data_IF_563181168209
#
_entry.id   IF_563181168209
#
_cell.length_a   1.000
_cell.length_b   1.000
_cell.length_c   1.000
_cell.angle_alpha   90.00
_cell.angle_beta   90.00
_cell.angle_gamma   90.00
#
_symmetry.space_group_name_H-M   'P 1'
#
loop_
_entity.id
_entity.type
_entity.pdbx_description
1 polymer ?
#
# COMPACT_ATOMS: atom_id res chain seq x y z
N UNK A 1 -175.03 -48.83 125.68
CA UNK A 1 -173.99 -49.60 125.79
C UNK A 1 -173.43 -49.88 124.34
N UNK A 2 -171.99 -49.54 124.33
CA UNK A 2 -170.96 -48.90 125.61
C UNK A 2 -169.93 -49.23 124.13
N UNK A 3 -168.58 -48.58 124.12
CA UNK A 3 -167.26 -48.08 123.78
C UNK A 3 -166.88 -48.98 122.22
N UNK A 4 -166.25 -48.09 121.24
CA UNK A 4 -164.90 -47.05 121.37
C UNK A 4 -163.93 -48.03 121.01
N UNK A 5 -163.67 -47.58 119.87
CA UNK A 5 -162.18 -48.09 119.06
C UNK A 5 -161.44 -46.93 118.19
N UNK A 6 -159.77 -46.73 118.99
CA UNK A 6 -158.70 -46.08 118.51
C UNK A 6 -158.45 -47.11 116.76
N UNK A 7 -158.27 -45.51 115.79
CA UNK A 7 -158.00 -46.28 114.79
C UNK A 7 -155.91 -46.14 114.96
N UNK A 8 -155.49 -47.18 114.12
CA UNK A 8 -153.93 -47.76 114.08
C UNK A 8 -153.47 -46.99 113.43
N UNK A 9 -152.43 -45.72 112.99
CA UNK A 9 -151.35 -45.29 112.67
C UNK A 9 -150.82 -44.20 112.11
N UNK A 10 -149.96 -44.57 113.85
CA UNK A 10 -148.80 -44.07 114.00
C UNK A 10 -147.91 -44.80 114.55
N UNK A 11 -146.70 -45.80 113.60
CA UNK A 11 -145.88 -46.91 114.28
C UNK A 11 -144.64 -46.09 114.88
N UNK A 12 -144.12 -44.95 114.55
CA UNK A 12 -143.13 -44.62 115.77
C UNK A 12 -143.67 -42.98 116.82
N UNK A 13 -145.21 -42.67 116.69
CA UNK A 13 -144.93 -42.10 117.59
C UNK A 13 -145.20 -40.06 116.84
N UNK A 14 -144.25 -39.86 116.11
CA UNK A 14 -143.59 -38.59 115.83
C UNK A 14 -143.87 -38.14 114.11
N UNK A 15 -144.08 -39.31 113.62
CA UNK A 15 -144.28 -39.01 111.89
C UNK A 15 -145.41 -39.10 111.23
N UNK A 16 -146.01 -39.37 110.01
CA UNK A 16 -147.11 -39.78 109.66
C UNK A 16 -146.49 -39.56 107.81
N UNK A 17 -146.19 -40.72 107.28
CA UNK A 17 -146.19 -41.06 106.27
C UNK A 17 -144.45 -40.59 105.83
N UNK A 18 -143.79 -40.79 104.33
CA UNK A 18 -142.78 -40.40 104.03
C UNK A 18 -141.96 -38.61 103.66
N UNK A 19 -143.15 -37.80 104.29
CA UNK A 19 -142.95 -36.87 104.09
C UNK A 19 -142.82 -35.84 105.48
N UNK A 20 -142.04 -36.28 106.22
CA UNK A 20 -142.08 -35.91 107.32
C UNK A 20 -142.92 -34.65 108.40
N UNK A 21 -144.30 -35.05 108.36
CA UNK A 21 -145.73 -34.78 108.52
C UNK A 21 -145.62 -34.95 109.93
N UNK A 22 -145.76 -34.27 111.46
CA UNK A 22 -145.76 -34.69 112.63
C UNK A 22 -147.17 -35.21 113.02
N UNK A 23 -147.48 -36.36 113.68
CA UNK A 23 -148.66 -37.22 114.00
C UNK A 23 -149.55 -36.24 114.52
N UNK A 24 -149.33 -35.24 115.46
CA UNK A 24 -149.96 -34.34 115.95
C UNK A 24 -150.47 -33.06 114.72
N UNK A 25 -149.81 -32.73 113.45
CA UNK A 25 -150.26 -31.91 112.41
C UNK A 25 -150.92 -32.92 110.90
N UNK A 26 -150.51 -34.01 111.26
CA UNK A 26 -151.75 -35.24 110.64
C UNK A 26 -152.97 -35.16 111.25
N UNK A 27 -152.76 -35.55 112.88
CA UNK A 27 -154.12 -35.30 113.62
C UNK A 27 -155.00 -34.05 113.33
N UNK A 28 -154.57 -33.14 113.47
CA UNK A 28 -155.19 -31.94 112.78
C UNK A 28 -155.87 -31.97 111.52
N UNK A 29 -155.06 -32.46 110.35
CA UNK A 29 -155.72 -32.26 108.99
C UNK A 29 -156.63 -33.58 108.98
N UNK A 30 -156.50 -34.51 109.51
CA UNK A 30 -157.29 -35.77 109.85
C UNK A 30 -158.88 -35.69 110.29
N UNK A 31 -158.76 -35.05 111.62
CA UNK A 31 -159.75 -34.10 112.30
C UNK A 31 -160.36 -32.97 111.40
N UNK A 32 -159.62 -31.92 110.61
CA UNK A 32 -160.26 -31.22 109.60
C UNK A 32 -160.67 -32.32 108.52
N UNK A 33 -160.53 -32.80 108.06
CA UNK A 33 -160.90 -33.93 107.53
C UNK A 33 -162.41 -34.74 107.57
N UNK A 34 -161.86 -34.85 108.86
CA UNK A 34 -163.22 -35.38 109.64
C UNK A 34 -164.24 -35.10 109.82
N UNK A 35 -164.33 -33.33 110.03
CA UNK A 35 -165.31 -32.63 110.85
C UNK A 35 -166.22 -31.93 109.23
N UNK A 36 -165.85 -32.39 107.89
CA UNK A 36 -165.70 -31.93 106.71
C UNK A 36 -166.90 -33.73 106.23
N UNK A 37 -166.68 -34.18 106.82
CA UNK A 37 -167.12 -35.91 106.68
C UNK A 37 -168.89 -36.13 107.35
N UNK A 38 -168.55 -35.18 108.70
CA UNK A 38 -170.00 -35.74 109.31
C UNK A 38 -170.76 -34.32 109.45
N UNK A 39 -171.86 -33.85 109.59
CA UNK A 39 -172.83 -32.94 109.62
C UNK A 39 -172.86 -31.53 108.91
N UNK A 40 -173.75 -31.73 107.60
CA UNK A 40 -175.15 -31.04 106.93
C UNK A 40 -174.46 -29.22 106.99
N UNK A 41 -173.50 -28.85 105.98
CA UNK A 41 -174.52 -27.81 105.14
C UNK A 41 -173.67 -28.40 103.78
N UNK A 42 -175.00 -28.07 102.46
CA UNK A 42 -174.53 -28.00 101.03
C UNK A 42 -173.10 -27.71 100.98
N UNK A 43 -171.95 -28.26 100.41
CA UNK A 43 -171.28 -27.61 99.80
C UNK A 43 -171.25 -26.65 98.11
N UNK A 44 -171.14 -25.51 97.84
CA UNK A 44 -171.48 -24.54 96.55
C UNK A 44 -170.49 -25.16 96.24
N UNK A 45 -171.04 -25.74 94.74
CA UNK A 45 -169.67 -25.87 93.56
C UNK A 45 -168.88 -24.74 93.11
N UNK A 46 -169.44 -23.08 93.47
CA UNK A 46 -168.39 -22.08 92.99
C UNK A 46 -167.01 -21.99 93.98
N UNK A 47 -167.14 -22.53 95.23
CA UNK A 47 -166.02 -22.48 95.95
C UNK A 47 -164.74 -23.20 95.34
N UNK A 48 -165.05 -24.34 94.65
CA UNK A 48 -163.56 -25.04 94.04
C UNK A 48 -163.18 -24.81 92.54
N UNK A 49 -164.62 -24.47 91.92
CA UNK A 49 -163.83 -23.63 90.27
C UNK A 49 -163.33 -22.50 90.68
N UNK A 50 -163.82 -21.83 91.77
CA UNK A 50 -162.46 -20.14 92.16
C UNK A 50 -161.04 -20.64 92.75
N UNK A 51 -160.65 -21.74 93.06
CA UNK A 51 -159.60 -22.02 93.57
C UNK A 51 -158.97 -22.83 92.62
N UNK A 52 -159.32 -23.61 91.56
CA UNK A 52 -159.23 -24.32 90.04
C UNK A 52 -157.98 -22.92 89.29
N UNK A 53 -159.15 -21.92 89.20
CA UNK A 53 -159.03 -20.45 88.78
C UNK A 53 -157.07 -19.91 89.34
N UNK A 54 -157.26 -20.22 90.17
CA UNK A 54 -155.83 -19.70 90.97
C UNK A 54 -154.62 -20.20 90.85
N UNK A 55 -154.97 -21.38 90.87
CA UNK A 55 -153.72 -22.34 90.52
C UNK A 55 -153.47 -22.49 89.19
N UNK A 56 -154.20 -22.33 88.30
CA UNK A 56 -154.13 -21.56 86.33
C UNK A 56 -153.48 -20.41 86.50
N UNK A 57 -153.67 -19.25 87.37
CA UNK A 57 -153.55 -18.15 87.23
C UNK A 57 -151.82 -17.99 88.03
N UNK A 58 -151.55 -18.83 88.55
CA UNK A 58 -149.81 -18.50 89.11
C UNK A 58 -149.05 -19.95 88.33
N UNK A 59 -150.00 -20.80 87.62
CA UNK A 59 -149.00 -21.40 86.63
C UNK A 59 -148.74 -20.73 85.34
N UNK A 60 -149.57 -20.33 84.50
CA UNK A 60 -149.22 -19.23 83.51
C UNK A 60 -147.79 -18.57 83.13
N UNK A 61 -147.70 -17.89 84.40
CA UNK A 61 -147.12 -17.00 84.75
C UNK A 61 -145.39 -17.24 84.26
N UNK A 62 -145.66 -18.69 85.04
CA UNK A 62 -144.34 -19.65 85.29
C UNK A 62 -143.93 -19.88 83.93
N UNK A 63 -144.78 -20.91 83.11
CA UNK A 63 -144.86 -21.09 81.77
C UNK A 63 -144.04 -20.05 80.79
N UNK A 64 -144.84 -18.35 80.81
CA UNK A 64 -144.47 -18.00 79.86
C UNK A 64 -142.69 -17.26 80.53
N UNK A 65 -141.82 -17.40 81.88
CA UNK A 65 -140.76 -17.51 81.97
C UNK A 65 -139.95 -18.04 81.43
N UNK A 66 -140.28 -19.70 81.91
CA UNK A 66 -139.82 -20.80 80.78
C UNK A 66 -139.61 -20.22 79.54
N UNK A 67 -140.08 -20.64 78.38
CA UNK A 67 -140.56 -19.45 77.24
C UNK A 67 -140.13 -18.38 77.09
N UNK A 68 -139.96 -17.58 77.45
CA UNK A 68 -139.19 -16.57 77.53
C UNK A 68 -137.41 -16.85 77.68
N UNK A 69 -136.92 -17.67 78.50
CA UNK A 69 -135.84 -18.15 78.66
C UNK A 69 -135.57 -19.36 77.74
N UNK A 70 -135.69 -19.79 77.17
CA UNK A 70 -135.37 -20.91 76.37
C UNK A 70 -135.81 -19.75 75.29
N UNK A 71 -136.30 -18.72 74.94
CA UNK A 71 -136.16 -18.43 73.61
C UNK A 71 -134.82 -17.41 74.45
N UNK A 72 -134.40 -16.46 74.97
CA UNK A 72 -133.26 -16.03 75.27
C UNK A 72 -132.49 -16.77 75.40
N UNK A 73 -132.31 -17.98 75.56
CA UNK A 73 -131.24 -18.84 75.63
C UNK A 73 -130.94 -19.46 74.04
N UNK A 74 -131.93 -19.27 73.25
CA UNK A 74 -131.68 -19.79 72.17
C UNK A 74 -130.91 -18.76 71.31
N UNK A 75 -131.62 -17.17 71.28
CA UNK A 75 -131.25 -16.76 71.30
C UNK A 75 -129.41 -16.25 71.82
N UNK A 76 -129.17 -16.01 72.68
CA UNK A 76 -128.02 -16.32 73.32
C UNK A 76 -126.86 -17.62 73.01
N UNK A 77 -127.46 -18.65 72.34
CA UNK A 77 -126.46 -19.65 71.56
C UNK A 77 -126.75 -18.94 70.18
N UNK A 78 -127.60 -18.29 69.54
CA UNK A 78 -127.30 -18.03 68.03
C UNK A 78 -126.22 -16.92 67.99
N UNK A 79 -126.67 -15.87 68.49
CA UNK A 79 -125.46 -14.48 68.82
C UNK A 79 -124.65 -15.02 69.21
N UNK A 80 -123.82 -15.96 70.18
CA UNK A 80 -122.56 -16.78 70.51
C UNK A 80 -122.14 -17.22 69.44
N UNK A 81 -122.61 -18.52 68.72
CA UNK A 81 -122.10 -19.03 67.32
C UNK A 81 -122.03 -18.46 66.23
N UNK A 82 -122.55 -16.94 66.27
CA UNK A 82 -122.17 -16.33 64.94
C UNK A 82 -120.85 -15.31 65.67
N UNK A 83 -120.74 -14.89 66.72
CA UNK A 83 -119.54 -14.35 67.68
C UNK A 83 -118.28 -15.18 67.37
N UNK A 84 -118.51 -16.35 67.60
CA UNK A 84 -117.95 -17.45 67.51
C UNK A 84 -117.22 -17.49 66.15
N UNK A 85 -118.36 -17.81 65.04
CA UNK A 85 -118.09 -17.78 63.88
C UNK A 85 -117.09 -16.60 62.77
N UNK A 86 -118.04 -15.81 63.47
CA UNK A 86 -117.27 -13.95 62.92
C UNK A 86 -115.55 -14.00 63.34
N UNK A 87 -115.53 -14.56 64.90
CA UNK A 87 -113.96 -14.58 65.24
C UNK A 87 -113.17 -15.26 64.42
N UNK A 88 -113.49 -16.80 64.21
CA UNK A 88 -112.96 -17.80 63.78
C UNK A 88 -112.90 -17.57 62.40
N UNK A 89 -113.54 -16.60 61.50
CA UNK A 89 -113.40 -16.20 59.86
C UNK A 89 -112.15 -15.26 60.12
N UNK A 90 -112.84 -14.06 60.92
CA UNK A 90 -111.61 -13.38 61.24
C UNK A 90 -109.60 -13.28 61.57
N UNK A 91 -109.63 -14.94 62.32
CA UNK A 91 -108.73 -15.33 62.42
C UNK A 91 -108.39 -16.26 61.15
N UNK A 92 -109.08 -16.39 60.24
CA UNK A 92 -108.85 -17.38 59.03
C UNK A 92 -108.04 -16.05 58.07
N UNK A 93 -108.77 -15.51 57.72
CA UNK A 93 -108.70 -14.05 57.09
C UNK A 93 -107.27 -13.48 57.79
N UNK A 94 -106.86 -13.26 59.15
CA UNK A 94 -105.50 -12.87 59.32
C UNK A 94 -104.25 -14.02 59.37
N UNK A 95 -104.44 -15.10 59.04
CA UNK A 95 -103.36 -16.30 58.91
C UNK A 95 -103.30 -16.16 57.13
N UNK A 96 -104.11 -15.91 56.35
CA UNK A 96 -104.35 -15.76 54.87
C UNK A 96 -103.56 -14.57 55.02
N UNK A 97 -103.71 -13.33 55.18
CA UNK A 97 -102.94 -12.10 55.70
C UNK A 97 -101.26 -12.27 55.75
N UNK A 98 -101.27 -13.07 56.66
CA UNK A 98 -100.13 -13.20 57.17
C UNK A 98 -99.44 -14.24 56.20
N UNK A 99 -99.62 -15.39 55.51
CA UNK A 99 -99.58 -16.15 54.22
C UNK A 99 -98.86 -15.07 53.28
N UNK A 100 -99.48 -13.95 52.84
CA UNK A 100 -99.68 -13.59 51.46
C UNK A 100 -98.42 -12.70 51.76
N UNK A 101 -97.63 -12.09 52.99
CA UNK A 101 -97.18 -11.07 53.10
C UNK A 101 -95.84 -11.70 53.65
N UNK A 102 -95.73 -13.09 54.12
CA UNK A 102 -94.76 -13.87 54.01
C UNK A 102 -94.10 -14.74 52.66
N UNK A 103 -95.20 -14.25 51.74
CA UNK A 103 -94.52 -15.07 50.40
C UNK A 103 -94.25 -13.67 49.97
N UNK A 104 -95.18 -12.82 50.11
CA UNK A 104 -93.96 -11.32 49.53
C UNK A 104 -93.21 -11.03 49.75
N UNK A 105 -92.90 -11.09 51.15
CA UNK A 105 -91.64 -10.73 52.12
C UNK A 105 -90.44 -11.79 51.13
N UNK A 106 -91.12 -13.16 51.39
CA UNK A 106 -89.48 -13.78 50.64
C UNK A 106 -89.33 -13.81 49.06
N UNK A 107 -90.40 -13.80 47.86
CA UNK A 107 -90.28 -12.78 46.92
C UNK A 107 -89.52 -11.71 46.84
N UNK A 108 -89.94 -10.37 47.75
CA UNK A 108 -88.65 -9.55 47.42
C UNK A 108 -87.08 -9.50 48.40
N UNK A 109 -87.11 -10.82 49.17
CA UNK A 109 -85.62 -10.91 49.56
C UNK A 109 -85.11 -11.99 48.05
N UNK A 110 -85.47 -12.61 47.54
CA UNK A 110 -85.18 -13.28 46.37
C UNK A 110 -84.91 -12.14 45.51
N UNK A 111 -85.80 -10.81 45.36
CA UNK A 111 -85.82 -10.41 44.15
C UNK A 111 -84.38 -9.26 44.96
N UNK A 112 -84.12 -8.96 46.02
CA UNK A 112 -83.30 -8.19 46.57
C UNK A 112 -81.67 -9.17 46.34
N UNK A 113 -81.64 -10.13 46.61
CA UNK A 113 -80.49 -11.13 46.28
C UNK A 113 -80.02 -11.23 44.98
N UNK A 114 -80.78 -11.28 44.02
CA UNK A 114 -80.83 -11.24 42.99
C UNK A 114 -80.80 -10.28 42.33
N UNK A 115 -80.85 -9.05 42.68
CA UNK A 115 -80.58 -7.52 41.56
C UNK A 115 -78.87 -7.45 42.75
N UNK A 116 -78.70 -7.68 43.88
CA UNK A 116 -77.41 -7.61 44.68
C UNK A 116 -76.12 -8.63 43.60
N UNK A 117 -76.86 -10.09 43.30
CA UNK A 117 -75.80 -10.39 42.22
C UNK A 117 -75.83 -10.21 41.22
N UNK A 118 -76.86 -9.41 40.40
CA UNK A 118 -76.59 -8.91 39.09
C UNK A 118 -75.72 -7.39 39.41
N UNK A 119 -75.74 -6.60 40.14
CA UNK A 119 -74.76 -5.45 40.16
C UNK A 119 -73.39 -5.94 40.69
N UNK A 120 -72.92 -6.97 41.62
CA UNK A 120 -71.78 -7.81 42.06
C UNK A 120 -71.09 -8.12 40.37
N UNK A 121 -71.76 -8.85 39.56
CA UNK A 121 -71.96 -9.32 38.10
C UNK A 121 -71.22 -7.78 37.07
N UNK A 122 -72.35 -7.21 37.32
CA UNK A 122 -72.45 -5.72 36.42
C UNK A 122 -70.63 -5.15 36.73
N UNK A 123 -70.31 -5.00 37.93
CA UNK A 123 -69.22 -4.60 38.73
C UNK A 123 -67.38 -5.60 38.33
N UNK A 124 -68.14 -6.82 38.19
CA UNK A 124 -67.27 -7.34 37.85
C UNK A 124 -66.63 -7.19 36.43
N UNK A 125 -67.77 -7.24 35.88
CA UNK A 125 -67.57 -7.07 34.03
C UNK A 125 -67.06 -5.30 33.90
N UNK A 126 -67.29 -4.97 34.64
CA UNK A 126 -66.84 -3.36 34.61
C UNK A 126 -65.17 -3.12 35.13
N UNK A 127 -64.71 -4.53 36.04
CA UNK A 127 -63.51 -4.03 36.41
C UNK A 127 -62.51 -4.98 35.07
N UNK A 128 -63.38 -6.40 34.59
CA UNK A 128 -62.80 -7.05 33.73
C UNK A 128 -62.41 -6.40 32.22
N UNK A 129 -63.16 -5.53 31.59
CA UNK A 129 -63.04 -4.53 30.89
C UNK A 129 -62.29 -3.61 30.62
N UNK A 130 -61.76 -3.17 32.39
CA UNK A 130 -61.07 -2.14 32.60
C UNK A 130 -59.58 -2.77 32.39
N UNK A 131 -59.34 -3.69 32.98
CA UNK A 131 -58.00 -4.46 32.97
C UNK A 131 -57.61 -4.80 31.24
N UNK A 132 -58.90 -5.55 30.64
CA UNK A 132 -58.27 -5.70 29.07
C UNK A 132 -57.98 -4.70 28.54
N UNK A 133 -58.43 -3.60 28.71
CA UNK A 133 -58.42 -1.95 28.29
C UNK A 133 -57.01 -1.52 28.34
N UNK A 134 -56.92 -1.78 29.86
CA UNK A 134 -55.45 -1.56 30.51
C UNK A 134 -54.03 -2.72 29.32
N UNK A 135 -54.02 -3.74 29.19
CA UNK A 135 -53.37 -5.13 28.57
C UNK A 135 -53.37 -4.27 27.64
N UNK A 136 -54.39 -4.22 26.44
CA UNK A 136 -54.50 -3.70 25.00
C UNK A 136 -53.67 -2.02 24.89
N UNK A 137 -53.42 -1.38 26.03
CA UNK A 137 -52.94 -0.29 25.98
C UNK A 137 -51.16 -0.41 26.12
N UNK A 138 -50.98 -1.49 27.45
CA UNK A 138 -50.02 -2.14 27.18
C UNK A 138 -49.19 -2.80 25.76
N UNK A 139 -49.43 -3.51 25.49
CA UNK A 139 -49.53 -4.07 23.85
C UNK A 139 -49.57 -3.46 23.31
N UNK A 140 -49.92 -2.41 22.86
CA UNK A 140 -49.85 -0.61 21.89
C UNK A 140 -48.57 -0.02 22.35
N UNK A 141 -48.03 0.01 23.36
CA UNK A 141 -47.49 0.96 23.66
C UNK A 141 -46.06 -0.11 23.59
N UNK A 142 -46.15 -1.47 24.50
CA UNK A 142 -44.90 -2.58 23.55
C UNK A 142 -44.35 -2.49 22.28
N UNK A 143 -45.77 -3.02 21.29
CA UNK A 143 -45.23 -2.54 19.90
C UNK A 143 -44.76 -1.36 19.31
N UNK A 144 -45.23 -0.03 19.56
CA UNK A 144 -44.61 1.40 19.52
C UNK A 144 -43.13 1.06 19.67
N UNK A 145 -42.77 0.89 21.04
CA UNK A 145 -41.03 0.72 21.17
C UNK A 145 -40.54 0.16 20.89
N UNK A 146 -41.05 -1.39 20.25
CA UNK A 146 -40.83 -2.29 19.49
C UNK A 146 -40.22 -1.62 17.78
N UNK A 147 -40.79 -1.10 17.45
CA UNK A 147 -41.32 -0.24 16.10
C UNK A 147 -39.68 1.00 16.32
N UNK A 148 -39.79 1.69 17.48
CA UNK A 148 -38.53 2.87 17.81
C UNK A 148 -37.84 1.78 17.77
N UNK A 149 -37.15 0.73 18.56
CA UNK A 149 -35.96 -0.03 18.19
C UNK A 149 -35.48 -0.81 17.37
N UNK A 150 -36.37 -1.24 16.55
CA UNK A 150 -36.35 -1.73 15.04
C UNK A 150 -35.62 -0.17 14.21
N UNK A 151 -36.25 0.30 13.96
CA UNK A 151 -36.03 1.85 13.42
C UNK A 151 -34.76 2.55 13.87
N UNK A 152 -34.34 2.36 14.86
CA UNK A 152 -33.07 2.64 15.22
C UNK A 152 -31.74 2.07 15.30
N UNK A 153 -32.37 0.52 15.38
CA UNK A 153 -31.32 -0.59 15.26
C UNK A 153 -31.08 -0.54 13.31
N UNK A 154 -32.17 -0.31 12.18
CA UNK A 154 -31.95 -0.20 11.10
C UNK A 154 -31.13 1.53 10.30
N UNK A 155 -31.30 2.31 11.69
CA UNK A 155 -30.83 3.47 11.74
C UNK A 155 -29.32 3.39 11.84
N UNK A 156 -28.77 2.65 12.51
CA UNK A 156 -27.39 2.54 12.99
C UNK A 156 -27.09 1.13 11.70
N UNK A 157 -27.52 0.49 11.32
CA UNK A 157 -27.54 -0.32 10.73
C UNK A 157 -27.04 0.51 8.89
N UNK A 158 -27.65 1.50 8.74
CA UNK A 158 -26.99 2.74 7.66
C UNK A 158 -26.15 3.23 7.97
N UNK A 159 -26.03 3.74 9.42
CA UNK A 159 -24.52 4.60 9.48
C UNK A 159 -23.46 3.69 9.56
N UNK A 160 -23.32 2.29 10.12
CA UNK A 160 -22.25 1.33 9.82
C UNK A 160 -22.00 1.23 8.35
N UNK A 161 -22.98 0.76 7.47
CA UNK A 161 -22.66 0.67 5.97
C UNK A 161 -22.58 2.05 5.26
N UNK A 162 -22.54 2.83 5.78
CA UNK A 162 -22.01 4.36 5.22
C UNK A 162 -20.69 4.51 5.40
N UNK A 163 -20.12 4.29 7.25
CA UNK A 163 -18.61 4.09 7.37
C UNK A 163 -18.44 3.16 6.73
N UNK A 164 -18.88 2.08 6.29
CA UNK A 164 -17.49 1.19 5.41
C UNK A 164 -17.46 1.12 4.39
N UNK A 165 -18.41 2.03 3.00
CA UNK A 165 -18.34 2.52 2.19
C UNK A 165 -17.17 3.80 2.35
N UNK A 166 -17.00 4.59 3.26
CA UNK A 166 -15.95 5.75 3.50
C UNK A 166 -14.75 4.96 3.63
N UNK A 167 -14.49 4.06 4.27
CA UNK A 167 -13.54 3.11 4.18
C UNK A 167 -13.41 2.23 3.21
N UNK A 168 -13.77 2.05 2.21
CA UNK A 168 -13.47 1.11 1.29
C UNK A 168 -12.92 2.42 0.17
N UNK A 169 -13.73 3.43 0.10
CA UNK A 169 -13.06 4.29 -0.93
C UNK A 169 -11.58 5.11 -0.63
N UNK A 170 -11.35 5.09 1.06
CA UNK A 170 -10.69 5.11 1.67
C UNK A 170 -9.28 4.37 1.21
N UNK A 171 -9.45 3.34 1.66
CA UNK A 171 -8.68 2.11 1.10
C UNK A 171 -7.97 1.72 -0.13
N UNK A 172 -8.89 2.02 -1.45
CA UNK A 172 -9.11 2.34 -2.80
C UNK A 172 -8.09 3.28 -2.77
N UNK A 173 -8.69 4.69 -2.58
CA UNK A 173 -7.70 5.62 -2.86
C UNK A 173 -6.54 5.61 -2.34
N UNK A 174 -5.79 4.68 -1.18
CA UNK A 174 -4.64 4.47 -0.47
C UNK A 174 -4.06 3.80 -1.30
N UNK A 175 -4.49 2.43 -2.13
CA UNK A 175 -4.53 1.70 -3.16
C UNK A 175 -3.81 2.17 -4.30
N UNK A 176 -4.74 3.12 -4.67
CA UNK A 176 -4.19 4.00 -6.21
C UNK A 176 -2.75 4.55 -5.73
N UNK A 177 -2.74 5.44 -4.83
CA UNK A 177 -1.07 6.25 -3.85
C UNK A 177 -0.45 5.44 -4.08
N UNK A 178 -0.36 3.87 -3.59
CA UNK A 178 0.71 3.21 -3.31
C UNK A 178 1.25 2.46 -4.69
N UNK A 179 -0.03 2.12 -6.03
CA UNK A 179 0.11 2.12 -7.10
C UNK A 179 1.44 3.18 -7.80
N UNK A 180 0.82 3.96 -7.87
CA UNK A 180 1.70 5.34 -8.49
C UNK A 180 2.57 5.24 -7.68
N UNK A 181 3.04 5.47 -6.43
CA UNK A 181 4.77 5.64 -5.64
C UNK A 181 5.57 4.45 -6.09
N UNK A 182 5.04 3.36 -6.49
CA UNK A 182 5.68 2.39 -6.99
C UNK A 182 5.93 2.03 -8.18
N UNK A 183 5.15 2.64 -9.33
CA UNK A 183 5.27 3.20 -10.60
C UNK A 183 6.47 4.11 -10.33
N UNK A 184 6.60 5.18 -9.86
CA UNK A 184 7.95 6.06 -9.87
C UNK A 184 9.03 5.61 -9.50
N UNK A 185 9.15 4.51 -8.21
CA UNK A 185 9.91 4.11 -7.48
C UNK A 185 11.17 3.21 -8.64
N UNK A 186 9.80 2.26 -9.86
CA UNK A 186 10.13 1.59 -10.61
C UNK A 186 11.07 1.98 -11.65
N UNK A 187 10.34 3.59 -12.34
CA UNK A 187 11.23 4.39 -13.57
C UNK A 187 12.43 4.72 -12.36
N UNK A 188 12.49 5.55 -11.61
CA UNK A 188 13.49 5.96 -10.49
C UNK A 188 15.04 5.06 -10.53
N UNK A 189 14.11 3.80 -10.92
CA UNK A 189 15.37 2.57 -10.42
C UNK A 189 15.92 2.18 -11.58
N UNK A 190 15.01 2.09 -12.87
CA UNK A 190 15.35 2.10 -14.46
C UNK A 190 16.43 3.16 -14.70
N UNK A 191 15.86 4.54 -14.60
CA UNK A 191 16.81 5.80 -14.56
C UNK A 191 18.30 5.52 -14.02
N UNK A 192 18.00 4.95 -12.94
CA UNK A 192 19.24 5.14 -11.97
C UNK A 192 20.65 4.04 -12.15
N UNK A 193 20.19 2.82 -13.27
CA UNK A 193 20.36 1.91 -13.40
C UNK A 193 20.72 2.25 -14.99
N UNK A 194 20.28 3.00 -15.50
CA UNK A 194 20.41 3.35 -16.70
C UNK A 194 22.03 4.61 -16.89
N UNK A 195 22.02 5.31 -16.14
CA UNK A 195 22.97 6.12 -15.37
C UNK A 195 23.88 5.59 -15.14
N UNK A 196 23.89 4.49 -14.06
CA UNK A 196 25.12 3.59 -13.75
C UNK A 196 26.05 3.20 -15.10
N UNK A 197 24.97 2.54 -16.10
CA UNK A 197 25.64 2.26 -16.99
C UNK A 197 26.04 2.94 -18.01
N UNK A 198 25.72 4.21 -18.11
CA UNK A 198 26.30 5.25 -19.08
C UNK A 198 28.07 5.80 -18.17
N UNK A 199 27.99 5.84 -17.21
CA UNK A 199 29.16 6.19 -16.23
C UNK A 199 29.90 5.01 -16.14
N UNK A 200 30.04 3.89 -16.42
CA UNK A 200 30.75 3.00 -16.42
C UNK A 200 31.53 2.79 -17.82
N UNK A 201 30.90 3.50 -19.12
CA UNK A 201 30.63 3.69 -20.63
C UNK A 201 31.86 4.17 -20.64
N UNK A 202 31.63 5.70 -19.97
CA UNK A 202 32.51 7.05 -19.79
C UNK A 202 33.37 6.56 -19.26
N UNK A 203 34.08 5.92 -18.07
CA UNK A 203 35.00 5.35 -17.40
C UNK A 203 35.62 4.42 -18.06
N UNK A 204 35.22 4.02 -19.44
CA UNK A 204 35.78 2.99 -20.17
C UNK A 204 36.46 3.78 -21.54
N UNK A 205 35.78 4.76 -22.00
CA UNK A 205 35.98 5.19 -22.69
C UNK A 205 37.41 6.77 -22.13
N UNK A 206 37.15 6.72 -21.16
CA UNK A 206 38.46 7.48 -20.30
C UNK A 206 39.77 6.78 -20.21
N UNK A 207 39.41 5.26 -19.64
CA UNK A 207 40.71 4.43 -19.55
C UNK A 207 41.38 4.15 -20.86
N UNK A 208 40.27 4.13 -22.18
CA UNK A 208 41.13 3.66 -23.07
C UNK A 208 41.64 5.01 -23.83
N UNK A 209 41.34 6.21 -23.53
CA UNK A 209 41.88 7.52 -24.04
C UNK A 209 43.46 7.64 -22.74
N UNK A 210 43.28 7.29 -21.46
CA UNK A 210 44.28 7.16 -21.33
C UNK A 210 45.76 6.33 -21.64
N UNK A 211 45.24 5.22 -21.74
CA UNK A 211 45.97 4.18 -22.76
C UNK A 211 46.33 4.52 -23.86
N UNK A 212 45.64 4.89 -24.70
CA UNK A 212 46.11 5.73 -25.40
C UNK A 212 46.78 6.79 -25.96
N UNK A 213 47.04 7.70 -24.59
CA UNK A 213 47.88 9.08 -24.26
C UNK A 213 48.96 8.39 -23.95
N UNK A 214 49.06 7.04 -23.10
CA UNK A 214 50.40 6.93 -22.88
C UNK A 214 51.44 5.72 -23.70
N UNK A 215 50.73 4.86 -24.69
CA UNK A 215 51.05 4.38 -26.01
C UNK A 215 51.38 5.61 -26.63
N UNK A 216 50.57 7.29 -26.74
CA UNK A 216 51.49 7.52 -27.58
C UNK A 216 52.66 8.73 -26.89
N UNK A 217 52.86 8.81 -25.89
CA UNK A 217 54.20 9.09 -25.12
C UNK A 217 55.30 8.36 -25.02
N UNK A 218 54.85 6.85 -25.31
CA UNK A 218 56.18 6.10 -24.97
C UNK A 218 56.24 5.74 -26.25
N UNK A 219 55.49 6.21 -27.32
CA UNK A 219 56.13 6.41 -29.30
C UNK A 219 57.18 7.37 -29.23
N UNK A 220 56.24 8.65 -28.96
CA UNK A 220 57.14 9.84 -28.94
C UNK A 220 58.56 9.88 -28.07
N UNK A 221 59.18 8.93 -27.12
CA UNK A 221 59.95 9.33 -25.94
C UNK A 221 60.78 7.92 -26.82
N UNK A 222 60.54 6.87 -27.67
CA UNK A 222 61.15 5.97 -28.69
C UNK A 222 61.75 6.51 -29.79
N UNK A 223 60.83 7.62 -30.68
CA UNK A 223 61.08 8.38 -31.16
C UNK A 223 62.37 8.89 -31.65
N UNK A 224 62.40 9.91 -29.84
CA UNK A 224 63.21 10.86 -29.68
C UNK A 224 64.47 10.29 -29.35
N UNK A 225 64.68 8.77 -28.39
CA UNK A 225 65.79 7.80 -28.00
C UNK A 225 66.25 7.66 -29.63
N UNK A 226 65.63 6.97 -30.60
CA UNK A 226 65.81 7.01 -32.06
C UNK A 226 66.87 7.94 -32.53
N UNK A 227 66.10 9.38 -32.68
CA UNK A 227 66.49 10.65 -33.42
C UNK A 227 67.82 11.03 -32.06
N UNK A 228 68.24 10.68 -31.31
CA UNK A 228 69.24 11.28 -30.43
C UNK A 228 70.47 10.00 -31.13
N UNK A 229 70.12 9.06 -30.86
CA UNK A 229 71.11 7.68 -31.47
C UNK A 229 71.48 7.95 -33.03
N UNK A 230 70.72 8.34 -33.72
CA UNK A 230 71.27 8.76 -35.53
C UNK A 230 71.66 10.20 -35.49
N UNK A 231 71.57 10.65 -33.62
CA UNK A 231 72.47 12.32 -34.04
C UNK A 231 73.83 12.14 -33.58
N UNK A 232 73.92 11.18 -32.65
CA UNK A 232 75.07 10.55 -31.73
C UNK A 232 75.94 9.86 -32.82
N UNK A 233 75.53 9.26 -33.98
CA UNK A 233 75.85 8.18 -35.08
C UNK A 233 76.56 9.71 -36.06
N UNK A 234 75.68 10.29 -36.45
CA UNK A 234 75.90 11.41 -37.31
C UNK A 234 77.01 11.84 -36.84
N UNK A 235 77.19 12.10 -35.59
CA UNK A 235 78.44 13.27 -35.09
C UNK A 235 79.96 12.50 -35.18
N UNK A 236 79.96 11.02 -35.06
CA UNK A 236 80.47 9.90 -34.67
C UNK A 236 80.98 10.07 -35.74
N UNK A 237 80.73 9.80 -37.74
CA UNK A 237 80.30 10.04 -38.76
C UNK A 237 80.89 11.08 -39.25
N UNK A 238 80.68 12.59 -39.09
CA UNK A 238 81.68 13.77 -38.93
C UNK A 238 82.73 13.38 -38.47
N UNK A 239 82.88 13.04 -37.40
CA UNK A 239 84.20 12.99 -36.41
C UNK A 239 85.21 11.99 -37.28
N UNK A 240 84.41 11.04 -37.72
CA UNK A 240 85.66 9.93 -38.35
C UNK A 240 85.97 10.42 -39.82
N UNK A 241 85.23 11.35 -40.96
CA UNK A 241 85.43 12.02 -41.76
C UNK A 241 85.95 12.62 -41.96
N UNK A 242 86.12 13.78 -40.93
CA UNK A 242 87.17 14.89 -40.42
C UNK A 242 88.59 14.28 -40.08
N UNK A 243 88.96 12.73 -39.06
CA UNK A 243 89.71 12.68 -39.01
C UNK A 243 90.54 11.63 -40.53
N UNK A 244 89.97 10.82 -40.99
CA UNK A 244 90.08 10.25 -42.38
C UNK A 244 90.64 11.41 -43.64
N UNK A 245 90.09 12.85 -43.13
CA UNK A 245 90.34 14.03 -44.32
C UNK A 245 91.57 14.63 -43.78
N UNK A 246 92.19 14.73 -42.58
CA UNK A 246 93.08 14.87 -42.15
C UNK A 246 94.31 14.40 -41.90
N UNK A 247 94.16 12.54 -42.07
CA UNK A 247 95.04 11.81 -42.49
C UNK A 247 95.41 11.99 -43.83
N UNK A 248 94.64 12.21 -44.74
CA UNK A 248 94.53 12.43 -46.08
C UNK A 248 95.35 13.68 -46.55
N UNK A 249 95.36 14.60 -45.76
CA UNK A 249 95.68 15.99 -45.96
C UNK A 249 97.39 15.98 -45.55
N UNK A 250 97.82 15.35 -43.90
CA UNK A 250 99.12 14.71 -44.09
C UNK A 250 99.45 14.03 -44.60
N UNK A 251 98.96 12.92 -45.16
CA UNK A 251 99.76 11.74 -46.43
C UNK A 251 99.99 12.75 -47.49
N UNK A 252 98.66 13.91 -47.90
CA UNK A 252 99.46 14.45 -49.36
C UNK A 252 100.44 15.52 -48.83
N UNK A 253 100.87 16.28 -47.86
CA UNK A 253 101.96 17.01 -47.61
C UNK A 253 103.43 16.49 -47.72
N UNK A 254 103.01 14.87 -46.60
CA UNK A 254 104.39 14.20 -47.06
C UNK A 254 104.78 13.98 -48.57
N UNK A 255 103.45 13.21 -49.00
CA UNK A 255 104.03 12.97 -51.04
C UNK A 255 104.26 14.40 -51.39
N UNK A 256 104.12 15.48 -51.22
CA UNK A 256 104.35 16.40 -51.91
C UNK A 256 105.72 16.95 -51.34
N UNK A 257 106.47 16.86 -50.04
CA UNK A 257 107.53 16.80 -49.41
C UNK A 257 108.22 15.99 -50.27
N UNK A 258 108.14 14.58 -50.55
CA UNK A 258 109.32 13.60 -51.20
C UNK A 258 109.29 14.20 -52.39
N UNK A 259 107.78 14.40 -52.69
CA UNK A 259 108.18 15.01 -54.41
C UNK A 259 109.28 16.04 -54.74
N UNK A 260 108.82 17.55 -53.66
CA UNK A 260 110.04 18.18 -53.64
C UNK A 260 111.26 17.96 -53.55
N UNK A 261 111.69 16.68 -52.64
CA UNK A 261 113.17 16.18 -52.38
C UNK A 261 113.86 15.44 -53.38
N UNK A 262 112.50 14.73 -54.11
CA UNK A 262 112.91 14.28 -55.44
C UNK A 262 113.51 15.25 -56.90
N UNK A 263 113.03 15.84 -56.79
CA UNK A 263 112.65 17.10 -58.02
C UNK A 263 114.37 17.64 -57.71
N UNK A 264 114.49 18.05 -56.06
CA UNK A 264 115.84 18.63 -56.10
C UNK A 264 116.86 17.54 -56.05
N UNK A 265 117.15 16.69 -55.85
CA UNK A 265 117.96 15.28 -56.40
C UNK A 265 118.29 15.33 -57.45
N UNK A 266 117.20 15.22 -58.51
CA UNK A 266 117.43 15.53 -60.10
C UNK A 266 118.04 16.77 -60.64
N UNK A 267 117.32 17.66 -59.71
CA UNK A 267 118.15 18.89 -60.33
C UNK A 267 119.68 19.30 -60.54
N UNK A 268 119.90 18.49 -58.98
CA UNK A 268 121.27 18.46 -58.56
C UNK A 268 122.51 17.35 -59.48
N UNK A 269 121.57 16.25 -59.96
CA UNK A 269 122.47 15.35 -60.87
C UNK A 269 122.44 16.24 -62.07
N UNK A 270 121.44 16.79 -62.96
CA UNK A 270 121.34 17.62 -63.77
C UNK A 270 122.59 18.81 -63.89
N UNK A 271 122.39 19.12 -62.76
CA UNK A 271 123.57 20.06 -62.63
C UNK A 271 125.16 19.42 -62.65
N UNK A 272 125.26 18.59 -61.75
CA UNK A 272 126.39 17.70 -62.41
C UNK A 272 127.00 17.74 -63.59
N UNK A 273 125.63 16.65 -63.94
CA UNK A 273 125.69 15.86 -65.54
C UNK A 273 126.44 17.59 -67.01
N UNK A 274 125.69 18.46 -66.56
CA UNK A 274 125.84 20.20 -67.12
C UNK A 274 127.51 20.49 -66.99
N UNK A 275 127.78 20.21 -65.54
CA UNK A 275 129.09 20.65 -64.89
C UNK A 275 130.44 20.08 -65.78
N UNK A 276 129.73 18.35 -66.12
CA UNK A 276 130.91 17.24 -66.73
C UNK A 276 130.60 17.55 -68.45
N UNK A 277 129.82 18.12 -68.73
CA UNK A 277 129.46 18.49 -70.62
C UNK A 277 130.39 19.86 -70.69
N UNK A 278 130.41 21.05 -69.73
CA UNK A 278 130.95 22.21 -69.59
C UNK A 278 132.78 21.87 -69.66
N UNK A 279 132.86 21.32 -68.87
CA UNK A 279 134.37 20.93 -68.56
C UNK A 279 134.95 20.31 -69.95
N UNK A 280 134.20 18.87 -70.80
CA UNK A 280 134.94 18.18 -71.76
C UNK A 280 134.42 19.35 -73.02
N UNK A 281 133.57 20.35 -73.03
CA UNK A 281 133.65 21.03 -74.18
C UNK A 281 134.56 22.29 -74.06
N UNK A 282 135.38 22.64 -72.88
CA UNK A 282 136.46 23.21 -72.44
C UNK A 282 137.50 22.78 -72.96
N UNK A 283 137.30 21.52 -72.74
CA UNK A 283 139.08 20.72 -73.06
C UNK A 283 138.61 20.44 -74.79
N UNK A 284 137.57 20.10 -75.46
CA UNK A 284 137.40 20.41 -76.61
C UNK A 284 137.75 21.31 -77.28
N UNK A 285 137.63 22.56 -76.96
CA UNK A 285 138.02 23.92 -77.47
C UNK A 285 139.53 23.74 -76.98
N UNK A 286 140.06 23.49 -75.88
CA UNK A 286 141.61 23.73 -76.01
C UNK A 286 142.25 22.72 -76.41
N UNK A 287 141.85 21.51 -77.08
CA UNK A 287 142.65 20.49 -77.58
C UNK A 287 142.19 21.16 -79.20
N UNK A 288 140.83 21.98 -79.77
CA UNK A 288 141.25 22.42 -80.95
C UNK A 288 141.90 24.08 -81.65
N UNK A 289 142.39 25.02 -80.06
CA UNK A 289 143.50 25.42 -80.29
C UNK A 289 144.75 25.37 -80.77
N UNK A 290 145.39 24.29 -79.68
CA UNK A 290 146.28 23.90 -79.74
C UNK A 290 146.97 23.51 -81.14
N UNK A 291 145.80 22.33 -82.26
CA UNK A 291 145.64 22.16 -83.29
C UNK A 291 145.18 23.26 -84.39
N UNK A 292 144.68 24.57 -83.82
CA UNK A 292 145.16 25.81 -84.61
C UNK A 292 146.38 26.38 -84.63
N UNK A 293 147.02 25.90 -83.69
CA UNK A 293 148.64 26.57 -83.43
C UNK A 293 149.64 25.94 -84.48
N UNK A 294 149.37 24.58 -83.65
CA UNK A 294 149.69 23.57 -84.28
C UNK A 294 150.13 23.88 -86.18
N UNK A 295 148.94 23.91 -86.66
CA UNK A 295 148.40 24.40 -87.97
C UNK A 295 149.44 25.61 -88.45
N UNK A 296 149.16 26.55 -88.05
CA UNK A 296 149.87 28.04 -88.05
C UNK A 296 150.97 28.07 -88.19
N UNK A 297 151.87 27.25 -87.40
CA UNK A 297 153.50 27.34 -87.76
C UNK A 297 154.16 26.23 -88.55
N UNK A 298 152.98 24.90 -88.94
CA UNK A 298 153.70 24.73 -90.27
C UNK A 298 153.08 25.25 -91.42
N UNK A 299 152.08 26.01 -91.53
CA UNK A 299 151.76 26.77 -92.81
C UNK A 299 152.65 27.74 -92.78
N UNK A 300 153.63 28.77 -91.76
CA UNK A 300 154.41 29.86 -91.90
C UNK A 300 155.47 29.55 -92.42
N UNK A 301 155.99 28.03 -92.25
CA UNK A 301 157.63 27.43 -92.23
C UNK A 301 157.21 27.01 -93.51
N UNK A 302 156.39 26.27 -93.87
CA UNK A 302 156.17 25.93 -95.32
C UNK A 302 156.40 27.47 -96.45
N UNK A 303 155.55 27.95 -96.14
CA UNK A 303 155.50 29.49 -97.01
C UNK A 303 156.67 30.11 -96.58
N UNK A 304 157.83 29.92 -95.58
CA UNK A 304 159.07 30.25 -95.82
C UNK A 304 160.09 29.62 -96.67
N UNK A 305 160.02 28.54 -96.71
CA UNK A 305 160.94 27.40 -97.62
C UNK A 305 160.52 27.33 -98.71
N UNK A 306 159.23 27.71 -99.39
CA UNK A 306 158.88 27.56 -100.88
C UNK A 306 158.84 29.17 -101.75
N UNK A 307 159.32 29.93 -100.76
CA UNK A 307 159.98 31.47 -100.79
C UNK A 307 161.19 31.77 -101.73
N UNK A 308 162.31 30.52 -100.71
CA UNK A 308 163.79 30.08 -100.82
C UNK A 308 163.94 29.77 -101.89
N UNK A 309 163.01 28.78 -102.09
CA UNK A 309 163.06 28.08 -103.58
C UNK A 309 162.66 28.51 -104.71
N UNK A 310 161.50 29.43 -105.13
CA UNK A 310 162.08 30.44 -106.07
C UNK A 310 162.85 31.41 -106.56
N UNK A 311 163.26 31.49 -105.40
CA UNK A 311 164.72 32.76 -105.08
C UNK A 311 165.72 32.15 -106.32
N UNK A 312 166.39 30.55 -105.53
CA UNK A 312 167.44 29.87 -106.19
C UNK A 312 166.84 29.44 -107.98
N UNK A 313 165.67 29.24 -108.54
CA UNK A 313 165.10 29.23 -109.70
C UNK A 313 165.82 29.95 -110.32
N UNK A 314 164.63 31.41 -109.99
CA UNK A 314 164.98 32.31 -110.95
C UNK A 314 166.87 33.19 -111.34
N UNK A 315 167.46 32.75 -110.65
CA UNK A 315 169.26 33.09 -110.25
C UNK A 315 169.79 32.23 -111.16
N UNK A 316 169.82 30.37 -111.79
CA UNK A 316 169.76 30.05 -112.44
C UNK A 316 169.58 30.06 -113.76
N UNK A 317 168.27 30.08 -113.87
CA UNK A 317 167.39 30.84 -115.27
C UNK A 317 168.12 31.68 -115.92
N UNK A 318 168.85 32.94 -115.46
CA UNK A 318 169.62 34.29 -116.00
C UNK A 318 171.25 34.00 -116.46
N UNK A 319 171.80 33.03 -114.95
CA UNK A 319 172.93 32.43 -115.82
C UNK A 319 172.99 31.63 -117.05
N UNK A 320 172.31 30.85 -116.83
CA UNK A 320 172.25 29.50 -118.25
C UNK A 320 172.19 30.69 -119.62
N UNK A 321 170.89 31.66 -119.42
CA UNK A 321 171.04 32.72 -120.44
C UNK A 321 171.87 33.77 -120.93
N UNK A 322 173.05 34.13 -119.81
CA UNK A 322 173.95 34.28 -120.23
C UNK A 322 175.27 33.77 -120.91
N UNK A 323 175.21 32.27 -120.34
CA UNK A 323 176.80 31.41 -121.03
C UNK A 323 176.07 31.16 -122.70
N UNK A 324 174.64 31.07 -123.03
CA UNK A 324 174.57 30.46 -124.08
C UNK A 324 174.70 31.71 -125.58
N UNK A 325 174.39 33.06 -124.93
CA UNK A 325 174.64 33.92 -125.93
C UNK A 325 176.84 34.45 -125.91
N UNK A 326 177.27 33.95 -124.79
CA UNK A 326 178.88 34.31 -124.98
C UNK A 326 179.13 32.73 -125.78
N UNK A 327 178.53 31.80 -125.86
CA UNK A 327 178.84 30.83 -126.82
C UNK A 327 178.38 31.17 -128.05
N UNK A 328 178.24 32.00 -128.49
CA UNK A 328 177.31 32.23 -129.88
C UNK A 328 178.18 33.10 -130.75
N UNK A 329 179.08 33.92 -129.91
CA UNK A 329 179.85 35.41 -130.84
C UNK A 329 181.36 34.46 -130.93
N UNK A 330 181.97 33.28 -130.95
CA UNK A 330 183.08 32.91 -131.34
C UNK A 330 182.95 31.82 -132.52
N UNK A 331 183.77 32.71 -133.34
CA UNK A 331 183.94 31.71 -134.51
C UNK A 331 185.30 30.92 -134.78
N UNK A 332 185.98 30.24 -133.28
CA UNK A 332 186.53 29.16 -133.45
C UNK A 332 185.99 28.09 -133.47
N UNK A 333 184.97 27.20 -133.29
CA UNK A 333 184.39 25.88 -132.69
C UNK A 333 184.66 24.56 -133.77
N UNK A 334 184.74 23.43 -133.37
CA UNK A 334 184.49 22.41 -134.38
C UNK A 334 183.36 21.91 -134.74
N UNK A 335 183.04 21.31 -136.01
CA UNK A 335 181.69 21.20 -136.57
C UNK A 335 180.71 20.54 -135.97
N UNK A 336 181.16 19.18 -135.26
CA UNK A 336 180.42 18.62 -134.01
C UNK A 336 179.45 19.46 -132.73
N UNK A 337 179.67 20.47 -132.54
CA UNK A 337 179.32 21.47 -131.38
C UNK A 337 177.70 22.05 -132.79
N UNK A 338 178.04 22.53 -133.46
CA UNK A 338 176.81 23.18 -134.09
C UNK A 338 175.72 22.51 -134.38
N UNK A 339 176.16 21.40 -134.44
CA UNK A 339 174.52 20.24 -134.65
C UNK A 339 174.16 20.21 -133.60
N UNK A 340 174.35 20.19 -132.00
CA UNK A 340 173.50 20.22 -131.27
C UNK A 340 172.94 21.63 -130.45
N UNK A 341 173.64 22.72 -131.20
CA UNK A 341 172.63 24.09 -130.60
C UNK A 341 171.53 24.40 -131.51
N UNK A 342 171.66 24.09 -132.73
CA UNK A 342 170.23 23.82 -133.75
C UNK A 342 169.24 22.91 -133.51
N UNK A 343 169.70 21.86 -132.21
CA UNK A 343 168.44 21.06 -131.82
C UNK A 343 167.60 21.42 -130.77
N UNK A 344 168.32 22.19 -129.78
CA UNK A 344 167.74 22.87 -128.55
C UNK A 344 167.01 24.28 -128.85
N UNK A 345 166.18 24.30 -129.93
CA UNK A 345 164.92 25.12 -129.95
C UNK A 345 163.56 24.63 -129.11
N UNK A 346 163.26 24.64 -128.23
CA UNK A 346 162.13 24.79 -127.49
C UNK A 346 160.77 26.18 -128.41
N UNK A 347 159.90 25.67 -129.08
CA UNK A 347 158.51 26.54 -129.40
C UNK A 347 158.10 26.02 -128.24
N UNK A 348 157.81 27.02 -127.56
CA UNK A 348 156.98 27.85 -126.22
C UNK A 348 155.88 27.69 -126.47
#
# INVERSE_FOLDING_TARGET
MGRGSRARFCQDGKTWGRRNLSCRDAEAVLSDAESLRESDTELDDTAVTALAGQVDRVLEPARGLVETLTTLRHQLEATTAAALAERDAALAEADEHRLHRGRADAEAAQARGAAEAAVAAAASAEKDKAAALRERDEEGAARRAAVQEQQRAEGQLAAVRDELARVADRADASAALAGERAGVIATLTAELAAARTALDEERGRGQAAAARAEAAETRADAVQQRFDAAREDHAQAIAAREAALNAALEARTEAVAAHEAALDRARADAEVLRAGFDQRLTELQAAHEQTVRSMHETTTNLGAELRAASSRADTAERELTGVLTALRETPELPATLKQLLDRSRPES
#
